data_IF_804946946977
#
_entry.id   IF_804946946977
#
_cell.length_a   1.000
_cell.length_b   1.000
_cell.length_c   1.000
_cell.angle_alpha   90.00
_cell.angle_beta   90.00
_cell.angle_gamma   90.00
#
_symmetry.space_group_name_H-M   'P 1'
#
loop_
_entity.id
_entity.type
_entity.pdbx_description
1 polymer ?
#
# COMPACT_ATOMS: atom_id res chain seq x y z
N UNK A 1 20.31 8.02 17.56
CA UNK A 1 20.06 9.70 17.22
C UNK A 1 19.85 9.23 15.56
N UNK A 2 20.44 8.53 15.26
CA UNK A 2 20.43 8.23 13.66
C UNK A 2 19.34 7.69 12.71
N UNK A 3 18.25 6.83 13.96
CA UNK A 3 17.20 6.44 13.58
C UNK A 3 16.41 7.25 12.97
N UNK A 4 16.03 8.58 13.80
CA UNK A 4 14.69 9.65 13.98
C UNK A 4 14.76 10.22 12.02
N UNK A 5 15.80 10.47 11.62
CA UNK A 5 16.70 10.64 10.31
C UNK A 5 16.20 9.83 9.43
N UNK A 6 16.35 8.79 9.35
CA UNK A 6 15.87 7.63 8.58
C UNK A 6 14.57 7.55 8.03
N UNK A 7 14.10 7.26 9.10
CA UNK A 7 12.11 7.45 9.83
C UNK A 7 11.78 8.56 8.57
N UNK A 8 12.33 10.16 9.21
CA UNK A 8 11.53 11.21 8.88
C UNK A 8 11.63 11.21 7.38
N UNK A 9 13.16 10.65 6.67
CA UNK A 9 13.60 10.92 5.02
C UNK A 9 12.30 10.00 4.35
N UNK A 10 12.16 8.72 4.73
CA UNK A 10 11.43 7.56 4.48
C UNK A 10 9.51 8.14 4.47
N UNK A 11 9.62 8.86 5.29
CA UNK A 11 7.95 9.43 5.60
C UNK A 11 7.90 10.18 4.72
N UNK A 12 8.76 11.56 4.31
CA UNK A 12 8.99 12.69 3.58
C UNK A 12 8.89 12.13 1.84
N UNK A 13 9.79 10.80 1.91
CA UNK A 13 9.70 10.44 0.53
C UNK A 13 8.37 9.71 0.14
N UNK A 14 7.96 9.25 0.76
CA UNK A 14 6.33 8.38 0.74
C UNK A 14 5.50 9.47 0.17
N UNK A 15 5.79 10.65 0.98
CA UNK A 15 4.93 11.70 0.73
C UNK A 15 4.67 12.36 -0.62
N UNK A 16 5.94 12.48 -0.96
CA UNK A 16 6.66 13.42 -2.18
C UNK A 16 6.04 12.47 -3.51
N UNK A 17 7.22 11.28 -3.57
CA UNK A 17 7.58 10.23 -4.18
C UNK A 17 6.50 9.53 -4.80
N UNK A 18 5.38 8.86 -3.88
CA UNK A 18 4.57 8.43 -4.44
C UNK A 18 2.77 9.13 -4.05
N UNK A 19 2.52 9.70 -2.92
CA UNK A 19 0.77 10.68 -3.13
C UNK A 19 0.86 11.47 -3.85
N UNK A 20 1.75 11.96 -4.39
CA UNK A 20 1.97 13.31 -5.67
C UNK A 20 1.64 12.71 -6.86
N UNK A 21 2.34 11.79 -7.31
CA UNK A 21 2.06 11.03 -8.50
C UNK A 21 0.46 10.59 -8.53
N UNK A 22 0.18 9.42 -7.25
CA UNK A 22 -1.04 9.00 -7.46
C UNK A 22 -2.49 10.05 -7.22
N UNK A 23 -2.19 10.72 -6.71
CA UNK A 23 -2.90 12.28 -6.80
C UNK A 23 -2.80 13.15 -8.21
N UNK A 24 -1.94 13.36 -8.87
CA UNK A 24 -1.97 13.43 -10.37
C UNK A 24 -2.84 12.28 -11.27
N UNK A 25 -2.54 10.88 -10.89
CA UNK A 25 -2.96 9.84 -11.83
C UNK A 25 -4.21 10.04 -11.70
N UNK A 26 -4.92 10.50 -10.66
CA UNK A 26 -6.45 10.34 -10.27
C UNK A 26 -6.74 11.45 -10.60
N UNK A 27 -6.37 12.49 -10.68
CA UNK A 27 -6.90 14.27 -11.55
C UNK A 27 -7.24 13.61 -13.14
N UNK A 28 -6.43 13.23 -13.43
CA UNK A 28 -6.46 12.85 -14.84
C UNK A 28 -7.17 11.62 -15.59
N UNK A 29 -7.91 11.26 -14.83
CA UNK A 29 -8.68 10.18 -14.58
C UNK A 29 -7.80 8.75 -15.04
N UNK A 30 -6.78 8.47 -14.56
CA UNK A 30 -6.14 7.37 -14.56
C UNK A 30 -6.22 6.29 -13.32
N UNK A 31 -7.43 5.58 -13.08
CA UNK A 31 -7.79 5.02 -11.70
C UNK A 31 -7.10 4.01 -11.54
N UNK A 32 -6.92 2.90 -12.57
CA UNK A 32 -6.23 1.90 -12.90
C UNK A 32 -5.03 1.98 -12.12
N UNK A 33 -4.10 2.58 -12.84
CA UNK A 33 -2.46 2.51 -12.17
C UNK A 33 -2.55 3.34 -11.08
N UNK A 34 -3.53 4.29 -10.29
CA UNK A 34 -3.39 5.09 -9.51
C UNK A 34 -3.71 4.02 -7.87
N UNK A 35 -4.69 2.88 -8.58
CA UNK A 35 -5.23 1.82 -7.48
C UNK A 35 -4.37 0.86 -7.33
N UNK A 36 -3.44 0.78 -8.12
CA UNK A 36 -2.29 -0.13 -8.28
C UNK A 36 -0.94 0.14 -7.67
N UNK A 37 -0.43 1.50 -7.85
CA UNK A 37 0.10 2.42 -6.58
C UNK A 37 0.08 1.99 -5.62
N UNK A 38 -1.43 2.47 -5.18
CA UNK A 38 -1.73 2.57 -3.70
C UNK A 38 -1.61 1.50 -2.86
N UNK A 39 -1.79 -0.05 -3.58
CA UNK A 39 -1.36 -1.41 -3.34
C UNK A 39 0.07 -1.74 -3.25
N UNK A 40 0.73 -1.34 -4.48
CA UNK A 40 2.36 -1.41 -3.98
C UNK A 40 2.73 -0.74 -2.82
N UNK A 41 1.64 0.61 -2.42
CA UNK A 41 2.34 1.38 -1.36
C UNK A 41 2.12 0.30 0.37
N UNK A 42 1.03 -0.16 0.46
CA UNK A 42 0.92 -1.16 1.23
C UNK A 42 1.82 -2.54 1.26
N UNK A 43 2.20 -3.05 0.17
CA UNK A 43 2.99 -4.15 0.20
C UNK A 43 4.25 -3.39 0.53
N UNK A 44 4.93 -2.28 0.38
CA UNK A 44 6.07 -1.29 0.88
C UNK A 44 6.18 -1.30 1.90
N UNK A 45 5.21 -0.61 2.76
CA UNK A 45 4.80 -0.24 4.48
C UNK A 45 5.21 -2.09 4.89
N UNK A 46 3.80 -2.84 4.40
CA UNK A 46 3.77 -3.70 4.70
C UNK A 46 5.48 -4.51 5.15
N UNK A 47 6.10 -4.67 3.83
CA UNK A 47 7.80 -5.16 4.11
C UNK A 47 8.32 -4.64 5.40
N UNK A 48 8.33 -2.93 5.79
CA UNK A 48 9.24 -2.55 6.71
C UNK A 48 8.64 -2.99 8.02
N UNK A 49 7.40 -3.06 8.10
CA UNK A 49 6.31 -3.67 9.20
C UNK A 49 7.24 -5.01 9.62
N UNK A 50 7.56 -5.80 8.68
CA UNK A 50 8.08 -7.26 9.31
C UNK A 50 9.43 -7.22 9.82
N UNK A 51 10.50 -6.58 9.06
CA UNK A 51 11.65 -6.64 9.41
C UNK A 51 12.33 -7.63 8.36
N UNK A 52 11.56 -8.72 7.67
CA UNK A 52 12.68 -9.78 6.93
C UNK A 52 13.03 -9.32 5.88
N UNK A 53 14.37 -9.68 5.45
CA UNK A 53 15.19 -8.65 4.91
C UNK A 53 15.29 -9.83 3.30
N UNK A 54 15.39 -9.65 1.97
CA UNK A 54 15.42 -10.49 1.23
C UNK A 54 14.55 -11.40 0.70
N UNK A 55 13.48 -11.60 1.52
CA UNK A 55 12.32 -12.82 1.49
C UNK A 55 10.95 -12.01 0.77
N UNK A 56 10.53 -12.50 0.03
CA UNK A 56 9.04 -12.23 -0.29
C UNK A 56 8.36 -11.85 1.00
N UNK A 57 7.47 -10.67 0.47
CA UNK A 57 6.26 -10.40 2.00
C UNK A 57 5.68 -11.80 1.92
N UNK A 58 5.11 -12.69 2.96
CA UNK A 58 4.57 -14.13 3.15
C UNK A 58 3.17 -13.24 3.40
N UNK A 59 2.08 -14.03 3.41
CA UNK A 59 1.11 -14.03 3.22
C UNK A 59 0.60 -13.38 4.97
N UNK A 60 0.90 -13.94 5.91
CA UNK A 60 0.59 -13.96 7.40
C UNK A 60 1.09 -12.51 8.01
N UNK A 61 1.87 -12.11 7.11
CA UNK A 61 2.48 -10.84 7.40
C UNK A 61 1.75 -9.79 7.06
N UNK A 62 1.45 -9.70 5.92
CA UNK A 62 0.93 -8.61 5.13
C UNK A 62 -0.97 -9.07 5.50
N UNK A 63 -1.15 -9.77 5.87
CA UNK A 63 -2.74 -9.37 6.48
C UNK A 63 -2.51 -9.18 8.22
N UNK A 64 -1.60 -9.18 8.78
CA UNK A 64 -1.16 -8.41 10.05
C UNK A 64 -0.78 -7.16 10.23
N UNK A 65 -0.22 -6.70 8.92
CA UNK A 65 -0.41 -5.48 8.40
C UNK A 65 -1.55 -4.69 8.52
N UNK A 66 -2.04 -5.06 7.46
CA UNK A 66 -3.73 -4.64 7.27
C UNK A 66 -4.32 -4.82 8.03
N UNK A 67 -4.47 -5.81 9.08
CA UNK A 67 -5.49 -6.00 10.50
C UNK A 67 -4.84 -4.41 11.26
N UNK A 68 -4.25 -4.30 11.23
CA UNK A 68 -3.64 -3.25 12.00
C UNK A 68 -3.65 -2.11 11.75
N UNK A 69 -3.28 -1.76 10.57
CA UNK A 69 -3.52 -0.12 10.43
C UNK A 69 -4.53 0.19 8.78
N UNK A 70 -5.29 -0.20 8.70
CA UNK A 70 -6.09 -0.70 7.54
C UNK A 70 -7.25 -1.40 8.13
N UNK A 71 -7.74 -1.13 9.87
CA UNK A 71 -8.39 -1.91 10.35
C UNK A 71 -10.15 -2.11 9.56
N UNK A 72 -10.54 -1.38 8.45
CA UNK A 72 -11.80 -0.95 8.06
C UNK A 72 -12.08 -2.40 6.91
N UNK A 73 -10.97 -2.67 6.71
CA UNK A 73 -10.95 -3.96 5.67
C UNK A 73 -10.71 -5.47 6.37
N UNK A 74 -11.35 -6.23 5.54
CA UNK A 74 -11.06 -7.37 5.87
C UNK A 74 -9.94 -7.97 5.69
N UNK A 75 -8.69 -8.56 6.61
CA UNK A 75 -7.17 -7.97 5.92
C UNK A 75 -7.03 -9.88 5.16
N UNK A 76 -8.20 -10.86 4.86
CA UNK A 76 -8.19 -12.17 4.31
C UNK A 76 -8.35 -11.74 2.95
N UNK A 77 -9.44 -10.71 2.68
CA UNK A 77 -10.00 -10.35 1.58
C UNK A 77 -9.40 -9.27 1.11
N UNK A 78 -8.90 -8.46 1.73
CA UNK A 78 -7.67 -7.34 0.96
C UNK A 78 -6.77 -7.82 0.40
N UNK A 79 -5.88 -9.43 0.96
CA UNK A 79 -5.35 -10.13 0.50
C UNK A 79 -5.61 -10.62 -0.66
N UNK A 80 -6.48 -11.60 -0.68
CA UNK A 80 -6.70 -12.52 -1.65
C UNK A 80 -7.29 -11.55 -3.35
N UNK A 81 -8.42 -10.12 -2.56
CA UNK A 81 -8.64 -9.87 -3.82
C UNK A 81 -7.90 -8.64 -4.35
N UNK A 82 -6.78 -7.72 -3.34
CA UNK A 82 -6.11 -6.67 -3.95
C UNK A 82 -4.99 -7.16 -4.52
N UNK A 83 -4.11 -7.77 -3.24
CA UNK A 83 -3.01 -8.64 -3.22
C UNK A 83 -2.89 -9.41 -4.42
N UNK A 84 -3.32 -10.29 -4.68
CA UNK A 84 -3.54 -11.35 -5.20
C UNK A 84 -4.44 -11.49 -6.59
N UNK A 85 -5.55 -11.42 -6.64
CA UNK A 85 -6.13 -10.83 -7.62
C UNK A 85 -6.26 -9.22 -8.52
N UNK A 86 -6.16 -8.34 -7.72
CA UNK A 86 -5.85 -7.04 -8.72
C UNK A 86 -4.55 -7.19 -9.09
N UNK A 87 -3.04 -7.19 -8.26
CA UNK A 87 -1.90 -6.71 -8.31
C UNK A 87 -1.10 -8.48 -9.05
N UNK A 88 -1.48 -9.30 -8.70
CA UNK A 88 -0.54 -10.17 -9.41
C UNK A 88 -1.40 -10.57 -10.92
N UNK A 89 -3.12 -11.08 -10.74
CA UNK A 89 -3.67 -11.33 -12.04
C UNK A 89 -4.20 -10.25 -12.72
N UNK A 90 -4.15 -8.96 -12.71
CA UNK A 90 -4.65 -8.20 -12.92
C UNK A 90 -6.11 -8.25 -13.41
N UNK A 91 -6.77 -8.95 -13.33
CA UNK A 91 -8.19 -9.40 -13.09
C UNK A 91 -9.16 -8.09 -13.62
N UNK A 92 -8.59 -6.77 -14.16
CA UNK A 92 -9.70 -6.18 -14.34
C UNK A 92 -11.40 -6.33 -14.87
N UNK A 93 -11.09 -6.90 -15.89
CA UNK A 93 -12.21 -7.12 -16.77
C UNK A 93 -13.71 -8.17 -16.34
N UNK A 94 -13.19 -9.26 -15.30
CA UNK A 94 -14.55 -9.75 -14.94
C UNK A 94 -14.86 -9.66 -13.20
N UNK A 95 -13.75 -9.73 -12.75
CA UNK A 95 -13.80 -9.16 -11.21
C UNK A 95 -13.63 -7.99 -10.19
N UNK A 96 -12.94 -6.88 -10.98
CA UNK A 96 -13.18 -5.64 -10.58
C UNK A 96 -13.48 -4.72 -11.18
N UNK A 97 -14.68 -3.54 -10.85
CA UNK A 97 -14.97 -2.55 -11.20
C UNK A 97 -14.54 -1.79 -10.23
N UNK A 98 -13.16 -0.60 -11.13
CA UNK A 98 -12.73 0.48 -10.22
C UNK A 98 -13.36 1.47 -10.90
N UNK A 99 -14.16 2.13 -9.23
CA UNK A 99 -15.25 3.53 -9.84
C UNK A 99 -14.59 4.41 -10.45
N UNK A 100 -15.11 5.43 -11.37
CA UNK A 100 -14.63 6.43 -11.55
C UNK A 100 -14.97 7.55 -10.56
N UNK A 101 -14.37 9.00 -10.47
CA UNK A 101 -14.64 10.02 -9.81
C UNK A 101 -15.93 10.67 -10.32
N UNK A 102 -17.12 10.66 -9.54
CA UNK A 102 -18.09 11.22 -9.73
C UNK A 102 -19.43 10.36 -9.92
N UNK A 103 -19.33 8.90 -10.15
CA UNK A 103 -20.43 8.22 -10.40
C UNK A 103 -21.06 7.84 -8.98
N UNK A 104 -19.89 7.97 -7.89
CA UNK A 104 -21.08 7.22 -6.81
C UNK A 104 -20.76 8.09 -5.54
N UNK A 105 -22.00 8.38 -4.58
CA UNK A 105 -21.93 9.38 -3.50
C UNK A 105 -21.11 8.88 -2.43
N UNK A 106 -20.02 9.49 -2.12
CA UNK A 106 -18.84 9.21 -0.61
C UNK A 106 -19.33 8.80 0.40
N UNK A 107 -20.83 9.04 1.10
CA UNK A 107 -21.28 8.56 2.05
C UNK A 107 -21.32 7.21 2.46
N UNK A 108 -21.19 5.92 1.44
CA UNK A 108 -21.83 5.06 1.10
C UNK A 108 -20.74 3.58 1.89
N UNK A 109 -19.82 4.29 2.41
CA UNK A 109 -18.58 3.12 2.62
C UNK A 109 -18.49 2.58 2.05
N UNK A 110 -18.19 2.57 0.49
CA UNK A 110 -18.12 1.57 -0.51
C UNK A 110 -16.39 1.09 -0.91
N UNK A 111 -16.42 0.41 0.18
CA UNK A 111 -14.75 -0.46 0.73
C UNK A 111 -14.74 -1.60 -0.08
N UNK A 112 -14.36 -1.86 -0.80
CA UNK A 112 -13.94 -3.72 -1.64
C UNK A 112 -15.45 -4.37 -1.74
N UNK A 113 -16.74 -3.08 -1.94
CA UNK A 113 -17.84 -4.01 -1.89
C UNK A 113 -18.34 -4.84 -2.67
N UNK A 114 -18.03 -6.17 -2.22
CA UNK A 114 -18.54 -7.04 -3.14
C UNK A 114 -20.01 -7.10 -3.64
N UNK A 115 -20.30 -6.38 -4.83
CA UNK A 115 -21.51 -6.41 -5.96
C UNK A 115 -22.00 -7.76 -6.54
N UNK A 116 -23.16 -8.09 -6.77
CA UNK A 116 -23.81 -9.28 -8.07
C UNK A 116 -24.62 -8.45 -8.86
N UNK A 117 -23.68 -9.08 -10.35
CA UNK A 117 -24.05 -8.35 -11.79
C UNK A 117 -23.84 -9.95 -12.17
N UNK A 118 -25.52 -9.92 -13.04
CA UNK A 118 -25.89 -11.22 -13.68
C UNK A 118 -25.25 -12.29 -13.10
N UNK A 119 -25.47 -12.48 -11.95
CA UNK A 119 -24.77 -13.88 -11.02
C UNK A 119 -23.16 -13.79 -11.06
N UNK A 120 -22.54 -12.78 -11.02
CA UNK A 120 -21.47 -13.07 -11.34
C UNK A 120 -21.22 -11.98 -9.69
N UNK A 121 -19.90 -12.27 -8.82
CA UNK A 121 -19.24 -11.18 -8.29
C UNK A 121 -18.32 -10.34 -8.64
N UNK A 122 -18.91 -9.14 -8.58
CA UNK A 122 -18.06 -7.92 -8.48
C UNK A 122 -17.08 -7.16 -7.42
N UNK A 123 -16.11 -6.58 -7.49
CA UNK A 123 -15.51 -6.12 -6.16
C UNK A 123 -15.04 -4.68 -6.84
N UNK A 124 -16.02 -3.26 -6.13
CA UNK A 124 -16.37 -1.96 -6.58
C UNK A 124 -15.26 -1.68 -5.52
N UNK A 125 -14.11 -1.12 -6.26
CA UNK A 125 -13.01 -0.20 -5.35
C UNK A 125 -13.03 1.83 -5.89
N UNK A 126 -13.38 1.97 -4.63
CA UNK A 126 -13.36 3.96 -5.03
C UNK A 126 -11.63 4.26 -4.27
N UNK A 127 -11.20 4.54 -5.67
CA UNK A 127 -9.49 4.89 -5.61
C UNK A 127 -9.20 6.26 -4.92
N UNK A 128 -10.51 7.21 -4.91
CA UNK A 128 -9.87 8.26 -3.62
C UNK A 128 -10.01 7.86 -2.33
N UNK A 129 -11.38 7.07 -1.80
CA UNK A 129 -11.50 6.66 -0.51
C UNK A 129 -9.85 5.61 -0.36
N UNK A 130 -9.49 4.56 -0.64
CA UNK A 130 -8.40 4.10 -0.94
C UNK A 130 -7.30 4.84 -0.65
N UNK A 131 -7.24 6.37 -1.08
CA UNK A 131 -5.79 7.15 -1.48
C UNK A 131 -5.73 7.42 0.01
N UNK A 132 -6.59 8.33 0.75
CA UNK A 132 -7.03 8.50 2.00
C UNK A 132 -7.05 7.39 3.16
N UNK A 133 -7.34 6.31 3.15
CA UNK A 133 -6.98 5.14 4.00
C UNK A 133 -5.98 4.95 3.78
N UNK A 134 -5.25 4.69 2.67
CA UNK A 134 -3.19 3.95 2.88
C UNK A 134 -2.84 5.44 3.50
N UNK A 135 -2.93 6.65 2.98
CA UNK A 135 -2.44 8.20 3.47
C UNK A 135 -2.70 8.03 5.36
N UNK A 136 -3.77 7.42 5.52
CA UNK A 136 -3.97 7.02 6.91
C UNK A 136 -3.09 5.73 7.51
N UNK A 137 -3.15 4.94 6.83
CA UNK A 137 -2.51 3.74 7.19
C UNK A 137 -0.97 4.39 7.46
N UNK A 138 -0.58 4.70 6.47
CA UNK A 138 1.05 5.71 6.68
C UNK A 138 1.32 6.28 7.45
N UNK A 139 0.26 7.34 8.01
CA UNK A 139 0.56 8.24 9.49
C UNK A 139 0.52 7.54 10.86
N UNK A 140 -0.29 6.43 10.68
CA UNK A 140 -0.55 5.51 11.68
C UNK A 140 1.04 4.67 11.75
N UNK A 141 1.11 3.86 10.85
CA UNK A 141 2.76 3.11 10.95
C UNK A 141 3.48 3.98 11.58
N UNK A 142 3.83 5.11 11.25
CA UNK A 142 5.52 6.41 11.58
C UNK A 142 4.93 6.80 12.72
N UNK A 143 3.58 6.99 13.11
CA UNK A 143 3.49 7.73 14.55
C UNK A 143 3.81 6.37 15.64
N UNK A 144 3.75 5.18 14.85
CA UNK A 144 3.70 3.82 15.83
C UNK A 144 5.12 3.52 16.10
N UNK A 145 5.61 3.66 14.53
CA UNK A 145 7.59 3.31 14.52
C UNK A 145 8.23 4.27 15.14
N UNK A 146 7.47 5.78 15.52
CA UNK A 146 8.54 6.82 16.59
C UNK A 146 8.56 5.90 17.79
N UNK A 147 7.63 4.88 18.45
CA UNK A 147 7.20 4.86 19.73
C UNK A 147 7.82 3.04 20.54
N UNK A 148 7.57 2.30 18.86
CA UNK A 148 8.18 0.59 19.43
C UNK A 148 8.92 0.52 18.45
N UNK A 149 10.01 -0.23 19.49
CA UNK A 149 11.40 -0.50 19.34
C UNK A 149 11.41 -1.24 18.12
N UNK A 150 10.59 -2.51 18.32
CA UNK A 150 10.77 -3.44 17.50
C UNK A 150 10.20 -2.82 16.00
N UNK A 151 9.13 -2.42 15.87
CA UNK A 151 9.13 -1.21 14.50
C UNK A 151 10.26 -1.00 13.66
N UNK A 152 10.45 -0.26 14.67
CA UNK A 152 12.24 0.86 14.72
C UNK A 152 13.61 -0.31 13.96
N UNK A 153 13.56 -1.32 15.35
CA UNK A 153 14.30 -2.04 14.13
C UNK A 153 14.20 -3.22 13.22
N UNK A 154 12.83 -3.13 12.75
CA UNK A 154 12.74 -4.00 11.82
C UNK A 154 12.68 -2.87 10.68
N UNK A 155 12.28 -1.35 10.68
CA UNK A 155 12.46 -0.80 9.47
C UNK A 155 13.35 -0.51 9.37
N UNK A 156 14.50 0.07 10.26
CA UNK A 156 16.13 0.28 9.80
C UNK A 156 16.95 -0.61 9.17
N UNK A 157 16.80 -1.96 9.45
CA UNK A 157 16.90 -3.57 9.00
C UNK A 157 16.86 -3.41 7.91
N UNK A 158 15.80 -2.77 6.94
CA UNK A 158 14.70 -3.48 5.95
C UNK A 158 16.19 -1.75 4.74
N UNK A 159 16.09 -0.54 5.60
CA UNK A 159 16.51 0.64 5.07
C UNK A 159 18.17 -0.07 5.29
N UNK A 160 18.61 -0.12 6.11
CA UNK A 160 20.21 -0.59 5.81
C UNK A 160 20.60 -1.50 3.99
N UNK A 161 19.82 -2.41 4.24
CA UNK A 161 20.32 -3.49 3.13
C UNK A 161 19.48 -2.81 1.65
N UNK A 162 18.76 -1.81 1.62
CA UNK A 162 18.28 -1.11 0.41
C UNK A 162 19.80 0.07 -0.51
N UNK A 163 19.92 0.94 0.95
CA UNK A 163 21.19 1.50 0.64
C UNK A 163 22.43 0.84 0.30
N UNK A 164 22.63 0.19 1.18
CA UNK A 164 23.85 -0.97 0.71
C UNK A 164 23.84 -1.68 -0.74
N UNK A 165 22.43 -1.94 -1.02
CA UNK A 165 22.45 -2.42 -2.66
C UNK A 165 22.59 -1.29 -3.61
N UNK A 166 21.96 -0.27 -3.57
CA UNK A 166 22.36 1.12 -4.30
C UNK A 166 23.73 1.59 -3.78
N UNK A 167 24.12 1.44 -3.14
CA UNK A 167 25.93 1.93 -3.14
C UNK A 167 26.63 0.62 -4.42
N UNK A 168 26.07 -0.81 -3.85
CA UNK A 168 26.99 -1.78 -5.07
C UNK A 168 27.03 -1.61 -6.43
N UNK A 169 25.24 -1.37 -6.79
CA UNK A 169 25.14 -0.62 -8.06
C UNK A 169 25.85 0.63 -8.77
N UNK A 170 26.00 1.36 -7.83
CA UNK A 170 27.39 2.50 -8.12
C UNK A 170 28.71 2.34 -8.56
N UNK A 171 29.11 1.30 -7.78
CA UNK A 171 30.28 0.37 -8.57
C UNK A 171 30.47 -0.28 -9.25
N UNK A 172 29.28 -0.76 -9.66
CA UNK A 172 29.06 -1.66 -11.00
C UNK A 172 28.95 -0.98 -12.56
N UNK A 173 29.09 0.32 -11.92
CA UNK A 173 28.49 1.12 -13.39
C UNK A 173 29.50 2.22 -13.75
N UNK A 174 31.10 1.90 -12.70
CA UNK A 174 32.33 2.59 -13.55
C UNK A 174 32.96 1.46 -14.16
#
# INVERSE_FOLDING_TARGET
>A
MLSRSKINKARSGIGVNLFSPIRLLLKNGHYVPAVILLCCCVDYLAKYYTGKIGGSLNKKNYIDFVKRFLPQYNSLDFYKIIRCGLIHSYNLGDKYLILKIGSYNIKNNLHLTKVFKNNQEIILIHPRILLEEVRTACKLYFKELKINENLQFNFLKNVDVIDTRRQTYKVKKR
#
